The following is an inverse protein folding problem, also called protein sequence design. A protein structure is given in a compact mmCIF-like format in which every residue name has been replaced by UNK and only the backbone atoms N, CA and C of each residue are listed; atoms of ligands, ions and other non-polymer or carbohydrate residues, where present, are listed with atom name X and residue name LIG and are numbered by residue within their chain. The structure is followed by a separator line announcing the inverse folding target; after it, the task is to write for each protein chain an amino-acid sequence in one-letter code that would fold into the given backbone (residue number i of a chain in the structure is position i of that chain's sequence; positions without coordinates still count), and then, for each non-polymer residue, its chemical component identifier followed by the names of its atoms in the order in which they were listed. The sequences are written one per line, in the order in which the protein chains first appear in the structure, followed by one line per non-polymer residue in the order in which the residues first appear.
data_IF_015492414895
#
_entry.id   IF_015492414895
#
_cell.length_a   1.000
_cell.length_b   1.000
_cell.length_c   1.000
_cell.angle_alpha   90.00
_cell.angle_beta   90.00
_cell.angle_gamma   90.00
#
_symmetry.space_group_name_H-M   'P 1'
#
loop_
_entity.id
_entity.type
_entity.pdbx_description
1 polymer ?
#
# COMPACT_ATOMS: atom_id res chain seq x y z
N UNK A 1 4.98 16.23 15.62
CA UNK A 1 5.28 16.40 14.12
C UNK A 1 6.39 17.12 13.69
N UNK A 2 7.13 16.75 12.52
CA UNK A 2 8.01 17.65 12.06
C UNK A 2 7.43 18.59 11.26
N UNK A 3 7.39 19.85 10.96
CA UNK A 3 8.09 20.74 9.84
C UNK A 3 9.17 20.90 9.26
N UNK A 4 8.79 20.48 7.83
CA UNK A 4 9.75 19.71 6.90
C UNK A 4 9.39 21.42 5.75
N UNK A 5 10.31 22.42 5.28
CA UNK A 5 10.21 22.87 4.22
C UNK A 5 10.42 22.75 3.10
N UNK A 6 9.45 22.67 2.17
CA UNK A 6 9.78 22.00 0.51
C UNK A 6 9.14 23.04 -0.34
N UNK A 7 10.42 23.49 -0.52
CA UNK A 7 10.02 24.54 -1.72
C UNK A 7 9.71 25.25 -1.43
N UNK A 8 9.65 26.29 0.06
CA UNK A 8 9.08 27.04 0.42
C UNK A 8 7.77 26.82 0.78
N UNK A 9 7.30 25.95 0.79
CA UNK A 9 5.88 25.45 1.49
C UNK A 9 6.30 24.46 3.22
N UNK A 10 5.94 24.85 4.40
CA UNK A 10 5.99 24.04 5.36
C UNK A 10 4.71 23.30 5.27
N UNK A 11 5.37 22.15 5.20
CA UNK A 11 4.59 20.96 5.52
C UNK A 11 4.59 19.89 7.10
N UNK A 12 3.97 19.44 7.88
CA UNK A 12 3.79 18.54 8.67
C UNK A 12 4.05 17.30 8.19
N UNK A 13 4.98 16.35 8.51
CA UNK A 13 5.60 14.96 8.47
C UNK A 13 5.76 14.39 9.68
N UNK A 14 5.70 13.34 10.23
CA UNK A 14 5.95 12.21 10.78
C UNK A 14 6.98 11.06 10.23
N UNK A 15 7.74 10.90 10.90
CA UNK A 15 9.03 10.11 11.37
C UNK A 15 9.53 9.14 11.92
N UNK A 16 10.47 8.27 11.81
CA UNK A 16 10.43 7.46 12.90
C UNK A 16 11.13 8.18 14.00
N UNK A 17 11.87 9.04 14.29
CA UNK A 17 11.72 10.26 15.02
C UNK A 17 10.75 10.76 16.27
N UNK A 18 10.09 11.13 15.67
CA UNK A 18 8.75 11.43 16.20
C UNK A 18 7.88 10.68 16.57
N UNK A 19 7.81 9.42 16.05
CA UNK A 19 6.85 8.16 15.96
C UNK A 19 7.76 6.98 16.22
N UNK A 20 8.35 6.27 17.20
CA UNK A 20 9.25 5.56 17.27
C UNK A 20 8.56 3.72 17.19
N UNK A 21 9.27 2.86 16.67
CA UNK A 21 8.76 1.65 16.25
C UNK A 21 7.85 1.27 17.62
N UNK A 22 8.91 1.57 18.98
CA UNK A 22 8.43 0.59 20.07
C UNK A 22 6.87 1.34 20.66
N UNK A 23 6.51 2.72 20.29
CA UNK A 23 5.20 3.20 20.22
C UNK A 23 4.37 2.67 19.55
N UNK A 24 4.62 2.92 18.38
CA UNK A 24 3.93 2.06 17.32
C UNK A 24 3.63 0.69 17.84
N UNK A 25 4.14 -0.36 18.16
CA UNK A 25 4.11 -1.82 18.94
C UNK A 25 3.10 -1.55 20.46
N UNK A 26 3.63 -0.70 20.63
CA UNK A 26 2.34 -0.37 21.99
C UNK A 26 1.19 0.41 21.97
N UNK A 27 1.02 0.76 20.52
CA UNK A 27 -0.38 1.19 20.05
C UNK A 27 -1.61 0.13 19.72
N UNK A 28 -0.47 -0.99 19.07
CA UNK A 28 -0.86 -1.51 18.61
C UNK A 28 -0.63 -3.58 18.77
N UNK A 29 -1.11 -3.24 20.22
CA UNK A 29 0.01 -4.55 20.85
C UNK A 29 -1.35 -5.67 21.18
N UNK A 30 -2.15 -4.94 21.28
CA UNK A 30 -3.70 -5.92 21.39
C UNK A 30 -4.61 -5.90 19.89
N UNK A 31 -4.26 -5.42 18.57
CA UNK A 31 -4.50 -5.84 17.59
C UNK A 31 -4.06 -6.47 17.32
N UNK A 32 -5.34 -7.35 16.60
CA UNK A 32 -4.73 -8.40 15.14
C UNK A 32 -5.27 -7.88 13.89
N UNK A 33 -3.85 -7.37 13.13
CA UNK A 33 -4.16 -7.40 11.77
C UNK A 33 -4.05 -8.50 10.49
N UNK A 34 -5.51 -8.22 9.48
CA UNK A 34 -5.68 -9.08 8.96
C UNK A 34 -5.21 -8.78 7.46
N UNK A 35 -4.34 -8.68 7.05
CA UNK A 35 -4.07 -8.10 5.32
C UNK A 35 -4.61 -9.01 4.40
N UNK A 36 -5.94 -8.68 3.72
CA UNK A 36 -6.85 -9.50 2.73
C UNK A 36 -6.39 -9.09 1.35
N UNK A 37 -5.44 -10.02 0.65
CA UNK A 37 -5.12 -9.94 -0.30
C UNK A 37 -3.46 -10.04 -0.41
N UNK A 38 -2.62 -11.07 -1.16
CA UNK A 38 -1.34 -11.02 -1.09
C UNK A 38 -0.68 -11.05 -2.67
N UNK A 39 -1.09 -9.56 -3.24
CA UNK A 39 -0.77 -9.18 -4.89
C UNK A 39 0.46 -8.35 -4.26
N UNK A 40 0.21 -7.29 -4.98
CA UNK A 40 0.90 -6.54 -5.39
C UNK A 40 1.67 -5.71 -3.65
N UNK A 41 0.95 -5.19 -2.82
CA UNK A 41 1.29 -4.33 -1.63
C UNK A 41 1.21 -5.50 -0.78
N UNK A 42 0.58 -6.43 -0.70
CA UNK A 42 0.19 -7.40 0.62
C UNK A 42 1.21 -8.11 0.99
N UNK A 43 2.37 -8.94 0.18
CA UNK A 43 3.35 -9.72 0.85
C UNK A 43 4.37 -8.33 1.34
N UNK A 44 4.54 -6.96 0.70
CA UNK A 44 5.85 -6.10 1.37
C UNK A 44 5.37 -5.55 2.65
N UNK A 45 4.13 -4.98 2.81
CA UNK A 45 3.35 -4.58 3.91
C UNK A 45 3.18 -5.32 5.23
N UNK A 46 2.72 -6.91 4.56
CA UNK A 46 2.59 -7.87 5.85
C UNK A 46 3.95 -8.28 6.26
N UNK A 47 4.64 -8.69 5.50
CA UNK A 47 6.04 -9.14 5.92
C UNK A 47 6.98 -8.05 6.92
N UNK A 48 6.96 -6.62 6.39
CA UNK A 48 6.92 -5.70 7.22
C UNK A 48 6.78 -5.38 8.63
N UNK A 49 5.38 -6.07 8.58
CA UNK A 49 4.81 -5.79 9.71
C UNK A 49 5.27 -6.90 10.61
N UNK A 50 5.28 -7.91 9.89
CA UNK A 50 5.69 -9.28 11.10
C UNK A 50 7.30 -8.61 11.29
N UNK A 51 8.19 -8.48 10.66
CA UNK A 51 9.49 -8.47 10.67
C UNK A 51 9.63 -7.23 12.14
N UNK A 52 8.54 -6.35 12.06
CA UNK A 52 8.39 -5.52 13.08
C UNK A 52 7.91 -5.57 14.38
N UNK A 53 7.48 -7.28 14.25
CA UNK A 53 6.83 -7.91 15.52
C UNK A 53 5.46 -7.49 16.42
N UNK A 54 4.47 -7.14 14.80
CA UNK A 54 3.27 -6.91 15.00
C UNK A 54 2.33 -8.53 14.93
N UNK A 55 1.17 -8.53 15.54
CA UNK A 55 0.33 -9.79 14.99
C UNK A 55 -0.40 -9.64 13.82
N UNK A 56 0.11 -10.16 13.08
CA UNK A 56 -0.24 -10.31 11.43
C UNK A 56 -0.84 -11.69 11.05
N UNK A 57 -2.03 -11.48 10.11
CA UNK A 57 -2.52 -12.40 10.10
C UNK A 57 -2.62 -12.46 8.06
N UNK A 58 -2.97 -13.24 7.07
CA UNK A 58 -2.91 -12.93 5.99
C UNK A 58 -4.54 -13.65 5.67
N UNK A 59 -5.35 -13.23 4.69
CA UNK A 59 -6.61 -13.55 4.03
C UNK A 59 -6.44 -13.20 2.68
N UNK A 60 -6.71 -14.80 1.85
CA UNK A 60 -6.07 -15.01 0.99
C UNK A 60 -6.74 -16.35 0.25
N UNK A 61 -7.46 -16.10 -0.99
CA UNK A 61 -8.22 -17.31 -1.54
C UNK A 61 -7.11 -18.38 -2.10
N UNK A 62 -7.97 -20.10 -2.22
CA UNK A 62 -6.58 -20.46 -2.15
C UNK A 62 -6.61 -20.12 -3.91
N UNK A 63 -4.86 -20.55 -4.76
CA UNK A 63 -4.08 -20.65 -5.88
C UNK A 63 -2.81 -19.74 -5.34
N UNK A 64 -2.47 -19.30 -6.72
CA UNK A 64 -0.78 -18.95 -6.46
C UNK A 64 -0.61 -18.28 -5.49
N UNK A 65 -1.52 -17.36 -5.14
CA UNK A 65 -0.73 -16.25 -4.54
C UNK A 65 -1.28 -16.72 -2.73
N UNK A 66 -1.97 -17.93 -3.06
CA UNK A 66 -2.13 -18.62 -1.58
C UNK A 66 -0.72 -19.11 -0.97
N UNK A 67 0.08 -19.79 -2.00
CA UNK A 67 1.27 -20.85 -2.59
C UNK A 67 2.31 -19.96 -2.06
N UNK A 68 2.20 -18.53 -2.77
CA UNK A 68 3.47 -17.80 -2.62
C UNK A 68 3.54 -17.13 -1.17
N UNK A 69 1.61 -17.00 -0.48
CA UNK A 69 2.48 -16.69 1.34
C UNK A 69 2.71 -18.04 1.77
N UNK A 70 2.22 -19.10 1.49
CA UNK A 70 3.26 -20.07 2.16
C UNK A 70 4.41 -20.45 2.12
N UNK A 71 4.98 -20.55 0.71
CA UNK A 71 6.87 -20.01 0.81
C UNK A 71 7.23 -18.62 1.36
N UNK A 72 6.36 -17.49 1.71
CA UNK A 72 6.88 -16.63 2.53
C UNK A 72 6.81 -16.72 3.70
N UNK A 73 6.33 -18.26 4.51
CA UNK A 73 6.16 -18.14 5.82
C UNK A 73 5.28 -18.23 6.43
N UNK A 74 4.02 -17.85 5.78
CA UNK A 74 2.70 -17.90 6.66
C UNK A 74 2.24 -18.89 6.27
N UNK A 75 1.08 -19.65 7.82
CA UNK A 75 1.21 -20.64 8.01
C UNK A 75 -0.24 -20.98 7.75
N UNK A 76 -1.31 -22.30 7.17
CA UNK A 76 -2.39 -22.06 7.33
C UNK A 76 -2.93 -23.04 8.37
N UNK A 77 -4.21 -22.22 8.84
CA UNK A 77 -4.91 -21.99 10.05
C UNK A 77 -4.05 -21.61 10.98
N UNK A 78 -3.02 -21.12 11.05
CA UNK A 78 -2.19 -20.43 12.25
C UNK A 78 -2.56 -18.94 12.18
N UNK A 79 -1.56 -18.55 10.78
CA UNK A 79 -1.16 -17.10 10.20
C UNK A 79 -1.67 -17.16 9.04
N UNK A 80 -2.07 -17.88 8.16
CA UNK A 80 -2.92 -18.00 6.49
C UNK A 80 -4.42 -18.29 6.90
N UNK A 81 -5.29 -17.50 6.37
CA UNK A 81 -6.67 -18.12 6.03
C UNK A 81 -7.32 -18.18 5.27
N UNK A 82 -8.62 -18.24 4.51
CA UNK A 82 -9.34 -17.74 4.07
C UNK A 82 -9.59 -16.19 4.45
N UNK A 83 -10.13 -15.77 3.19
CA UNK A 83 -10.75 -13.90 3.36
C UNK A 83 -11.34 -14.05 4.74
N UNK A 84 -12.63 -14.52 4.66
CA UNK A 84 -13.72 -14.51 6.01
C UNK A 84 -13.07 -14.81 7.07
N UNK A 85 -12.45 -15.72 7.61
CA UNK A 85 -11.66 -16.08 8.62
C UNK A 85 -11.16 -15.07 8.84
N UNK A 86 -10.18 -14.60 8.12
CA UNK A 86 -8.95 -13.28 8.26
C UNK A 86 -9.65 -12.16 9.27
N UNK A 87 -10.80 -11.66 8.40
CA UNK A 87 -11.58 -10.46 8.39
C UNK A 87 -12.68 -10.83 9.77
N UNK A 88 -12.85 -12.28 10.48
CA UNK A 88 -13.50 -12.33 11.52
C UNK A 88 -12.57 -12.47 12.83
N UNK A 89 -10.90 -12.91 12.42
CA UNK A 89 -10.30 -12.59 13.83
C UNK A 89 -9.69 -11.33 13.59
N UNK A 90 -9.92 -10.19 12.83
CA UNK A 90 -9.17 -9.14 12.99
C UNK A 90 -9.78 -8.17 13.59
N UNK A 91 -8.68 -7.18 14.27
CA UNK A 91 -9.32 -6.02 14.43
C UNK A 91 -9.14 -4.59 13.77
N UNK A 92 -7.81 -4.77 12.64
CA UNK A 92 -7.74 -4.21 12.10
C UNK A 92 -7.75 -4.82 10.12
N UNK A 93 -8.15 -4.82 9.45
CA UNK A 93 -8.77 -5.01 8.12
C UNK A 93 -7.66 -4.33 7.12
N UNK A 94 -6.65 -4.72 6.69
CA UNK A 94 -5.82 -4.04 5.54
C UNK A 94 -6.05 -4.67 4.18
N UNK A 95 -7.04 -4.44 3.42
CA UNK A 95 -7.48 -4.70 2.23
C UNK A 95 -6.61 -4.11 1.14
N UNK A 96 -5.64 -4.85 1.00
CA UNK A 96 -4.65 -4.54 -0.05
C UNK A 96 -5.22 -5.56 -1.57
N UNK A 97 -6.33 -5.19 -2.34
CA UNK A 97 -7.00 -6.24 -3.05
C UNK A 97 -6.64 -5.04 -3.77
N UNK A 98 -6.38 -5.26 -5.51
CA UNK A 98 -6.54 -4.78 -6.87
C UNK A 98 -8.10 -3.62 -6.63
N UNK A 99 -8.22 -2.89 -6.74
CA UNK A 99 -9.29 -1.80 -7.19
C UNK A 99 -11.04 -3.07 -7.94
N UNK A 100 -11.00 -3.68 -8.84
CA UNK A 100 -11.85 -4.54 -9.57
C UNK A 100 -12.05 -5.47 -8.45
N UNK A 101 -10.79 -6.51 -7.36
CA UNK A 101 -11.06 -7.25 -6.39
C UNK A 101 -11.88 -6.97 -5.05
N UNK A 102 -11.28 -5.71 -4.78
CA UNK A 102 -12.18 -4.82 -3.56
C UNK A 102 -13.66 -4.94 -4.37
N UNK A 103 -13.80 -4.59 -5.00
CA UNK A 103 -15.54 -4.55 -5.69
C UNK A 103 -16.25 -5.84 -5.20
N UNK A 104 -15.58 -6.51 -5.69
CA UNK A 104 -15.99 -8.35 -5.92
C UNK A 104 -15.91 -8.98 -4.84
N UNK A 105 -15.48 -8.43 -3.60
CA UNK A 105 -14.88 -9.19 -2.23
C UNK A 105 -15.75 -8.76 -1.29
N UNK A 106 -16.44 -7.42 -1.87
CA UNK A 106 -17.13 -6.32 -0.63
C UNK A 106 -17.64 -6.84 0.26
N UNK A 107 -18.97 -7.76 -0.26
CA UNK A 107 -20.19 -7.97 0.48
C UNK A 107 -19.25 -9.60 0.97
N UNK A 108 -18.43 -10.00 0.86
CA UNK A 108 -18.01 -11.08 1.45
C UNK A 108 -17.03 -10.28 2.80
N UNK A 109 -16.71 -9.51 2.80
CA UNK A 109 -15.39 -8.80 3.98
C UNK A 109 -16.62 -7.34 5.01
N UNK A 110 -17.55 -6.77 4.64
CA UNK A 110 -18.28 -6.27 5.05
C UNK A 110 -19.12 -6.49 6.09
N UNK A 111 -19.58 -7.62 6.38
CA UNK A 111 -20.15 -8.67 7.04
C UNK A 111 -19.49 -8.65 8.68
N UNK A 112 -17.89 -8.75 8.23
CA UNK A 112 -17.29 -8.94 9.47
C UNK A 112 -16.73 -7.62 9.93
N UNK A 113 -16.98 -6.60 9.59
CA UNK A 113 -16.39 -4.99 9.66
C UNK A 113 -17.54 -4.61 10.65
N UNK A 114 -17.53 -4.59 12.02
CA UNK A 114 -17.94 -4.88 13.49
C UNK A 114 -17.50 -3.60 13.90
N UNK A 115 -18.38 -2.90 15.13
CA UNK A 115 -17.92 -1.78 16.04
C UNK A 115 -16.52 -1.87 16.17
N UNK A 116 -15.94 -0.75 16.13
CA UNK A 116 -14.84 -0.74 17.15
C UNK A 116 -13.21 -1.07 16.13
N UNK A 117 -13.79 -1.97 14.81
CA UNK A 117 -12.50 -2.41 13.93
C UNK A 117 -12.34 -1.07 13.32
N UNK A 118 -10.90 -1.05 12.44
CA UNK A 118 -10.65 -0.34 11.37
C UNK A 118 -10.35 -1.12 10.42
N UNK A 119 -10.77 -0.15 9.17
CA UNK A 119 -10.77 -0.74 7.50
C UNK A 119 -9.79 0.31 7.29
N UNK A 120 -8.71 -0.68 6.59
CA UNK A 120 -7.55 0.22 5.74
C UNK A 120 -7.23 -0.03 4.66
N UNK A 121 -7.27 0.65 4.18
CA UNK A 121 -6.54 1.28 2.69
C UNK A 121 -5.06 1.36 2.17
N UNK A 122 -4.96 1.23 1.23
CA UNK A 122 -2.97 1.48 0.55
C UNK A 122 -3.37 2.79 -0.67
N UNK A 123 -4.82 2.81 -1.17
CA UNK A 123 -4.91 3.57 -2.05
C UNK A 123 -6.47 4.20 -2.07
N UNK A 124 -6.58 5.26 -2.37
CA UNK A 124 -8.02 6.00 -2.08
C UNK A 124 -9.22 5.84 -3.47
N UNK A 125 -8.88 4.83 -3.93
CA UNK A 125 -9.94 4.71 -5.15
C UNK A 125 -11.44 4.20 -4.56
N UNK A 126 -11.56 2.89 -4.19
CA UNK A 126 -12.41 2.13 -3.56
C UNK A 126 -13.16 3.53 -3.11
N UNK A 127 -12.60 4.37 -1.79
CA UNK A 127 -13.98 4.94 -0.75
C UNK A 127 -13.94 6.11 -1.81
N UNK A 128 -13.15 6.82 -2.40
CA UNK A 128 -13.54 8.00 -2.99
C UNK A 128 -14.39 8.06 -4.19
N UNK A 129 -14.52 7.08 -4.83
CA UNK A 129 -15.67 6.35 -5.85
C UNK A 129 -16.38 5.71 -5.19
N UNK A 130 -16.94 5.59 -3.85
CA UNK A 130 -17.64 4.34 -3.45
C UNK A 130 -19.42 4.51 -4.06
N UNK A 131 -20.28 5.55 -4.59
CA UNK A 131 -21.16 5.49 -5.62
C UNK A 131 -20.96 4.52 -6.65
N UNK A 132 -19.62 4.78 -6.93
CA UNK A 132 -19.53 3.30 -8.23
C UNK A 132 -18.62 2.10 -8.07
N UNK A 133 -18.02 2.08 -6.95
CA UNK A 133 -17.47 0.93 -6.28
C UNK A 133 -18.56 0.22 -5.84
N UNK A 134 -19.23 0.59 -4.69
CA UNK A 134 -19.95 0.04 -4.37
C UNK A 134 -19.71 -0.07 -2.78
N UNK A 135 -18.98 0.15 -2.40
CA UNK A 135 -17.43 -0.07 -1.04
C UNK A 135 -18.10 1.14 -0.36
N UNK A 136 -18.98 1.07 0.73
CA UNK A 136 -19.37 1.69 1.36
C UNK A 136 -19.78 0.61 2.95
N UNK A 137 -18.28 1.62 3.66
CA UNK A 137 -18.23 1.20 4.74
C UNK A 137 -18.97 1.11 5.85
N UNK A 138 -19.19 0.47 7.08
CA UNK A 138 -20.31 0.76 7.92
C UNK A 138 -19.58 2.74 8.98
N UNK A 139 -21.05 2.45 9.35
CA UNK A 139 -20.50 3.81 9.96
C UNK A 139 -20.41 4.06 11.29
N UNK A 140 -19.62 2.54 12.03
CA UNK A 140 -19.22 2.60 13.38
C UNK A 140 -17.60 2.08 13.27
N UNK A 141 -17.19 2.11 12.81
CA UNK A 141 -16.04 1.52 12.28
C UNK A 141 -14.76 2.82 12.26
N UNK A 142 -13.29 2.54 12.01
CA UNK A 142 -12.27 3.72 11.88
C UNK A 142 -12.35 3.23 9.55
N UNK A 143 -11.94 4.55 9.28
CA UNK A 143 -11.61 4.19 7.95
C UNK A 143 -10.05 4.99 7.90
N UNK A 144 -9.24 4.13 7.66
CA UNK A 144 -7.65 4.61 7.23
C UNK A 144 -6.78 4.08 5.85
N UNK A 145 -6.35 5.02 6.23
CA UNK A 145 -5.32 4.83 4.75
C UNK A 145 -3.69 5.13 5.13
N UNK A 146 -2.96 4.49 4.51
CA UNK A 146 -1.13 4.78 4.49
C UNK A 146 -0.71 3.63 2.78
N UNK A 147 -0.67 5.33 1.93
CA UNK A 147 -0.81 4.78 0.99
C UNK A 147 1.19 5.27 0.61
N UNK A 148 2.14 3.83 0.45
CA UNK A 148 3.55 4.03 -0.16
C UNK A 148 3.65 4.44 -1.29
N UNK A 149 4.25 5.12 -1.88
CA UNK A 149 4.46 5.44 -2.87
C UNK A 149 5.97 5.19 -3.82
N UNK A 150 5.33 3.95 -4.27
CA UNK A 150 5.82 2.69 -5.14
C UNK A 150 5.41 1.44 -4.57
N UNK A 151 5.84 0.53 -5.54
CA UNK A 151 5.34 -0.82 -5.26
C UNK A 151 5.90 -1.70 -4.14
N UNK A 152 4.97 -2.83 -3.70
CA UNK A 152 5.07 -3.38 -2.61
C UNK A 152 6.61 -4.30 -2.80
N UNK A 153 7.11 -4.83 -4.08
CA UNK A 153 8.27 -4.88 -3.82
C UNK A 153 9.71 -3.84 -3.51
N UNK A 154 9.47 -2.69 -3.89
CA UNK A 154 10.35 -1.64 -3.44
C UNK A 154 10.30 -1.68 -1.91
N UNK A 155 8.88 -1.19 -1.33
CA UNK A 155 8.38 -1.42 0.04
C UNK A 155 9.59 -2.07 0.69
N UNK A 156 9.71 -3.51 0.19
CA UNK A 156 10.42 -5.08 0.53
C UNK A 156 12.10 -4.52 0.95
N UNK A 157 12.14 -3.79 -0.54
CA UNK A 157 13.44 -3.84 -0.64
C UNK A 157 13.98 -2.68 0.26
N UNK A 158 13.48 -1.54 0.66
CA UNK A 158 13.95 -0.45 1.17
C UNK A 158 14.21 -0.59 2.22
N UNK A 159 12.98 -1.57 2.70
CA UNK A 159 13.09 -1.97 4.35
C UNK A 159 14.03 -2.60 5.05
N UNK A 160 14.25 -3.56 4.21
CA UNK A 160 15.39 -4.72 4.33
C UNK A 160 16.71 -4.06 4.56
N UNK A 161 16.72 -2.92 2.83
CA UNK A 161 17.86 -2.11 3.27
C UNK A 161 17.77 -1.05 4.59
N UNK A 162 17.29 -0.92 5.44
CA UNK A 162 17.13 0.47 6.66
C UNK A 162 16.79 1.36 5.83
N UNK A 163 16.35 1.35 4.86
CA UNK A 163 15.65 2.26 4.56
C UNK A 163 14.45 2.44 4.18
N UNK A 164 13.38 3.51 4.00
CA UNK A 164 11.87 3.25 3.78
C UNK A 164 11.36 4.46 2.63
N UNK A 165 10.60 3.40 2.35
CA UNK A 165 9.32 4.42 1.24
C UNK A 165 9.03 5.75 1.69
N UNK A 166 8.44 6.76 1.54
CA UNK A 166 7.65 7.46 1.76
C UNK A 166 6.53 7.64 1.38
N UNK A 167 5.16 7.91 2.40
CA UNK A 167 4.15 6.95 2.49
C UNK A 167 3.29 8.60 3.05
N UNK A 168 1.94 8.50 2.26
CA UNK A 168 0.66 9.55 2.62
C UNK A 168 0.03 8.75 3.42
N UNK A 169 -0.42 9.45 4.12
CA UNK A 169 -1.80 8.87 5.21
C UNK A 169 -2.94 9.80 5.45
N UNK A 170 -4.23 9.18 5.74
CA UNK A 170 -4.98 9.56 5.57
C UNK A 170 -6.09 9.05 6.69
N UNK A 171 -6.98 9.75 7.23
CA UNK A 171 -8.40 9.31 8.18
C UNK A 171 -9.67 9.69 7.54
N UNK A 172 -10.54 8.64 6.83
CA UNK A 172 -11.74 8.69 6.08
C UNK A 172 -12.87 8.96 7.33
N UNK A 173 -12.88 8.34 8.11
CA UNK A 173 -13.68 8.00 9.18
C UNK A 173 -12.89 8.00 10.35
N UNK A 174 -13.24 8.57 11.45
CA UNK A 174 -12.59 8.52 13.25
C UNK A 174 -13.98 8.25 13.77
N UNK A 175 -14.04 7.11 14.24
CA UNK A 175 -15.55 6.72 15.45
C UNK A 175 -14.95 6.17 16.64
N UNK A 176 -13.86 5.73 16.56
CA UNK A 176 -12.95 4.86 18.01
C UNK A 176 -12.28 5.77 18.75
N UNK A 177 -12.05 7.18 18.21
CA UNK A 177 -10.73 7.59 18.37
C UNK A 177 -9.37 7.61 18.80
N UNK A 178 -9.25 6.51 17.63
CA UNK A 178 -7.71 5.49 17.70
C UNK A 178 -7.51 5.55 16.25
N UNK A 179 -8.32 5.78 15.32
CA UNK A 179 -8.20 5.93 13.70
C UNK A 179 -6.10 6.70 13.14
N UNK A 180 -6.33 8.03 14.09
CA UNK A 180 -5.17 8.48 13.57
C UNK A 180 -3.72 7.72 14.26
N UNK A 181 -3.89 7.76 15.79
CA UNK A 181 -2.62 6.79 16.01
C UNK A 181 -2.18 4.88 15.27
N UNK A 182 -3.76 4.09 15.22
CA UNK A 182 -3.42 2.66 14.25
C UNK A 182 -3.01 3.46 12.97
N UNK A 183 -3.30 4.36 12.55
CA UNK A 183 -2.58 4.73 10.67
C UNK A 183 -1.27 5.13 10.93
N UNK A 184 -0.67 6.12 11.42
CA UNK A 184 0.18 6.27 11.98
C UNK A 184 1.22 4.91 12.23
N UNK A 185 1.18 4.56 13.54
CA UNK A 185 1.30 3.45 13.74
C UNK A 185 1.33 2.16 12.83
N UNK A 186 0.42 1.95 11.99
CA UNK A 186 0.96 0.88 11.04
C UNK A 186 1.85 1.44 9.92
N UNK A 187 1.84 2.98 9.46
CA UNK A 187 2.67 3.50 9.19
C UNK A 187 3.93 3.51 9.17
N UNK A 188 4.78 4.19 10.15
CA UNK A 188 6.08 3.08 11.03
C UNK A 188 6.00 1.74 10.57
N UNK A 189 5.18 0.80 11.16
CA UNK A 189 4.81 -1.10 11.19
C UNK A 189 5.35 -1.03 9.44
N UNK A 190 4.92 -0.61 8.72
CA UNK A 190 5.13 -1.55 7.33
C UNK A 190 6.37 -0.63 6.56
N UNK A 191 7.66 0.22 7.48
CA UNK A 191 8.70 0.28 7.35
C UNK A 191 8.65 2.05 6.42
N UNK A 192 7.49 2.55 6.43
CA UNK A 192 7.96 4.05 5.99
C UNK A 192 8.74 5.04 6.00
N UNK A 193 9.08 5.78 5.40
CA UNK A 193 10.88 6.75 5.23
C UNK A 193 9.83 7.67 6.65
N UNK A 194 9.16 8.74 5.91
CA UNK A 194 8.04 9.42 6.30
C UNK A 194 6.87 9.42 5.75
N UNK A 195 5.92 10.15 6.99
CA UNK A 195 4.45 10.52 6.60
C UNK A 195 4.08 11.39 6.55
N UNK A 196 3.52 11.97 5.39
CA UNK A 196 2.45 13.29 4.85
C UNK A 196 0.98 12.79 4.90
N UNK A 197 0.57 14.01 5.43
CA UNK A 197 -0.94 14.11 5.45
C UNK A 197 -1.28 14.14 3.90
N UNK A 198 -2.42 13.08 4.06
CA UNK A 198 -3.27 13.54 2.17
C UNK A 198 -4.84 13.33 2.97
N UNK A 199 -5.81 13.28 1.60
CA UNK A 199 -7.35 12.56 2.14
C UNK A 199 -7.10 11.79 0.62
N UNK A 200 -8.09 10.46 1.35
CA UNK A 200 -8.58 9.59 -0.22
C UNK A 200 -9.09 10.48 -1.37
N UNK A 201 -9.57 11.44 -1.24
CA UNK A 201 -9.49 11.74 -2.71
C UNK A 201 -8.51 12.71 -3.53
N UNK A 202 -7.52 13.58 -2.77
CA UNK A 202 -6.20 13.51 -2.87
C UNK A 202 -5.14 12.24 -3.31
N UNK A 203 -5.06 11.51 -2.33
CA UNK A 203 -4.12 10.35 -2.50
C UNK A 203 -4.81 9.95 -4.01
N UNK A 204 -6.27 9.43 -4.48
CA UNK A 204 -6.49 8.69 -5.42
C UNK A 204 -6.33 9.71 -7.03
N UNK A 205 -6.60 10.85 -6.49
CA UNK A 205 -6.31 11.82 -7.88
C UNK A 205 -5.06 11.77 -8.40
N UNK A 206 -4.11 12.42 -7.03
CA UNK A 206 -2.60 12.09 -7.13
C UNK A 206 -1.80 11.03 -8.03
N UNK A 207 -2.29 10.11 -7.32
CA UNK A 207 -1.58 8.27 -7.28
C UNK A 207 -2.37 7.89 -8.76
N UNK A 208 -3.30 7.94 -9.49
CA UNK A 208 -3.94 8.05 -11.03
C UNK A 208 -3.67 8.69 -12.23
N UNK A 209 -2.99 9.76 -11.67
CA UNK A 209 -2.58 11.43 -12.35
C UNK A 209 -1.31 10.62 -12.70
N UNK A 210 -0.18 10.67 -11.32
CA UNK A 210 0.89 10.28 -11.51
C UNK A 210 1.49 8.89 -12.14
N UNK A 211 0.90 7.28 -11.56
CA UNK A 211 0.79 6.42 -12.23
C UNK A 211 0.02 5.96 -13.29
N UNK A 212 -0.86 6.64 -14.03
CA UNK A 212 -1.27 6.57 -15.55
C UNK A 212 -1.47 7.19 -16.52
N UNK A 213 -0.92 8.68 -16.31
CA UNK A 213 -0.30 9.71 -16.88
C UNK A 213 0.92 9.64 -17.14
N UNK A 214 1.79 10.10 -15.97
CA UNK A 214 2.98 10.20 -16.26
C UNK A 214 3.90 8.99 -16.37
N UNK A 215 3.71 8.02 -15.14
CA UNK A 215 5.17 7.09 -15.26
C UNK A 215 4.58 5.74 -16.13
N UNK A 216 3.60 5.37 -16.46
CA UNK A 216 2.80 4.21 -17.58
C UNK A 216 2.63 4.50 -18.46
N UNK A 217 2.10 5.85 -18.78
CA UNK A 217 1.66 6.73 -20.12
C UNK A 217 2.45 7.14 -20.47
N UNK A 218 2.99 8.68 -20.49
CA UNK A 218 3.98 9.68 -20.62
C UNK A 218 5.49 9.00 -20.62
N UNK A 219 6.20 8.25 -19.60
CA UNK A 219 7.41 7.47 -19.94
C UNK A 219 7.36 6.41 -20.33
N UNK A 220 6.25 5.33 -21.07
CA UNK A 220 6.52 4.77 -21.90
C UNK A 220 6.12 4.90 -23.14
N UNK A 221 5.35 5.77 -23.19
CA UNK A 221 5.01 6.14 -24.92
C UNK A 221 5.84 7.18 -25.49
N UNK A 222 7.10 8.22 -24.23
CA UNK A 222 8.09 8.12 -24.68
C UNK A 222 9.21 7.39 -25.30
N UNK A 223 9.34 6.05 -24.81
CA UNK A 223 10.29 5.15 -24.76
C UNK A 223 10.26 4.82 -26.46
N UNK A 224 8.94 3.98 -26.55
CA UNK A 224 8.08 3.26 -27.46
C UNK A 224 8.40 4.28 -28.58
N UNK A 225 7.91 5.26 -28.71
CA UNK A 225 8.22 6.40 -29.92
C UNK A 225 9.55 6.86 -30.16
N UNK A 226 10.01 6.55 -29.21
CA UNK A 226 11.74 6.78 -30.05
C UNK A 226 12.47 5.58 -30.35
N UNK A 227 11.76 4.41 -30.00
CA UNK A 227 12.43 3.03 -30.07
C UNK A 227 11.97 2.76 -31.70
N UNK A 228 10.32 3.30 -31.84
CA UNK A 228 9.89 3.11 -33.77
C UNK A 228 10.89 4.13 -34.24
N UNK A 229 11.02 5.52 -34.13
CA UNK A 229 12.20 6.70 -34.72
C UNK A 229 13.40 5.72 -34.93
N UNK A 230 14.12 4.97 -33.99
CA UNK A 230 15.44 4.40 -34.52
C UNK A 230 15.09 3.22 -35.50
N UNK A 231 14.08 2.48 -35.19
CA UNK A 231 14.12 1.36 -35.93
C UNK A 231 13.23 1.61 -37.44
N UNK A 232 12.60 3.03 -37.85
CA UNK A 232 12.36 3.59 -38.77
C UNK A 232 13.67 3.91 -39.53
N UNK A 233 14.40 4.26 -38.78
CA UNK A 233 15.52 5.19 -39.41
C UNK A 233 16.83 3.77 -39.97
N UNK A 234 16.67 2.38 -39.69
CA UNK A 234 17.43 1.39 -40.04
C UNK A 234 18.24 0.60 -38.76
N UNK A 235 17.67 1.32 -37.57
CA UNK A 235 18.63 0.31 -36.37
C UNK A 235 18.14 -0.57 -36.06
N UNK A 236 18.93 -2.19 -36.01
CA UNK A 236 18.28 -2.93 -35.21
C UNK A 236 17.69 -2.81 -33.74
N UNK A 237 16.63 -4.01 -33.99
CA UNK A 237 15.98 -3.87 -32.50
C UNK A 237 17.46 -3.76 -31.60
N UNK A 238 18.15 -4.41 -31.57
CA UNK A 238 19.26 -4.27 -30.02
C UNK A 238 19.81 -2.90 -30.07
N UNK A 239 20.14 -2.24 -30.68
CA UNK A 239 20.45 -0.86 -30.83
C UNK A 239 19.50 0.23 -30.29
N UNK A 240 18.52 0.06 -31.14
CA UNK A 240 17.20 0.91 -30.56
C UNK A 240 16.70 0.64 -29.15
N UNK A 241 16.60 -0.61 -28.43
CA UNK A 241 16.26 -0.76 -27.12
C UNK A 241 17.68 -0.40 -25.98
N UNK A 242 18.99 -0.38 -26.53
CA UNK A 242 19.93 0.03 -25.36
C UNK A 242 20.09 1.18 -25.67
N UNK A 243 20.22 1.83 -26.81
CA UNK A 243 20.15 3.55 -26.34
C UNK A 243 18.86 4.17 -26.28
N UNK A 244 17.79 3.23 -25.66
CA UNK A 244 16.50 4.09 -25.62
C UNK A 244 15.81 3.76 -24.26
N UNK A 245 16.02 2.37 -23.70
CA UNK A 245 15.29 1.81 -22.85
C UNK A 245 16.53 1.42 -21.65
N UNK A 246 17.55 0.51 -22.35
CA UNK A 246 18.78 0.21 -21.40
C UNK A 246 19.71 1.20 -21.08
N UNK A 247 19.98 2.20 -21.62
CA UNK A 247 20.76 3.02 -20.79
C UNK A 247 20.20 4.03 -19.67
N UNK A 248 18.60 4.45 -20.07
CA UNK A 248 17.95 4.95 -19.10
C UNK A 248 17.84 3.95 -17.61
N UNK A 249 17.32 3.18 -18.35
CA UNK A 249 17.03 2.24 -16.47
C UNK A 249 17.96 1.21 -15.89
N UNK A 250 19.59 1.14 -16.71
CA UNK A 250 20.54 0.75 -15.75
C UNK A 250 21.43 1.47 -15.37
N UNK A 251 21.90 2.61 -16.13
CA UNK A 251 22.74 3.98 -15.86
C UNK A 251 21.98 5.15 -15.65
N UNK A 252 21.00 5.64 -15.96
CA UNK A 252 20.92 6.94 -15.67
C UNK A 252 20.08 7.16 -14.42
N UNK A 253 19.13 5.95 -14.06
CA UNK A 253 18.08 5.80 -12.72
C UNK A 253 18.06 4.35 -12.31
N UNK A 254 19.53 4.22 -11.87
CA UNK A 254 19.80 3.10 -11.04
C UNK A 254 18.77 2.75 -9.70
#
# INVERSE_FOLDING_TARGET
MAQLNFGGVMENVITRDEFPLEKAREILKDETIAVIGYGVQGPGQSLNLRDNGFNVIVGQRPGKTFEKAIADGWVPGETLFGIEEACQKATIVMCLLSDAAVMSVWPTIKPYLTPGKALYFSHGFAITWNDRTGVVPPADIDVIMVAPKGSGTSLRTMFLEGRGLNSSYASYQEVTGKAFDRTIALGIGIGSGYLFETTFVREATSDLTGERGSLMGAIQGLLLAQYDVLRENGHTPSEAFNETVEELTQSLMP
#
